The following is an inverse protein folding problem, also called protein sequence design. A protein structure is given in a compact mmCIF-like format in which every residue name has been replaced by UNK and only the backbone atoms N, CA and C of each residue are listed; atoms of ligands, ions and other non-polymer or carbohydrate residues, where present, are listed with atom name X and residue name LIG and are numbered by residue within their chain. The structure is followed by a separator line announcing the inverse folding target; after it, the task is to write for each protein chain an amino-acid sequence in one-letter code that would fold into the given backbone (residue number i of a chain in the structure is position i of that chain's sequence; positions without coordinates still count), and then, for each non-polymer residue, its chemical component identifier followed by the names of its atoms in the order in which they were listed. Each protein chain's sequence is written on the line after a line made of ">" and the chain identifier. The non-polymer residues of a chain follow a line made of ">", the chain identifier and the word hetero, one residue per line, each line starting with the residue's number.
data_IF_439552602442
#
_entry.id   IF_439552602442
#
_cell.length_a   1.000
_cell.length_b   1.000
_cell.length_c   1.000
_cell.angle_alpha   90.00
_cell.angle_beta   90.00
_cell.angle_gamma   90.00
#
_symmetry.space_group_name_H-M   'P 1'
#
loop_
_entity.id
_entity.type
_entity.pdbx_description
1 polymer ?
#
# COMPACT_ATOMS: atom_id res chain seq x y z
N UNK A 1 -18.45 29.05 -7.59
CA UNK A 1 -18.92 28.13 -6.14
C UNK A 1 -19.40 26.97 -6.79
N UNK A 2 -18.88 26.05 -6.11
CA UNK A 2 -18.35 24.20 -6.71
C UNK A 2 -20.25 24.16 -5.65
N UNK A 3 -20.97 23.89 -6.11
CA UNK A 3 -22.36 23.48 -5.80
C UNK A 3 -21.96 22.19 -4.77
N UNK A 4 -22.08 21.88 -3.86
CA UNK A 4 -22.24 20.40 -2.99
C UNK A 4 -22.36 19.28 -3.79
N UNK A 5 -23.75 19.35 -4.32
CA UNK A 5 -23.53 18.61 -5.89
C UNK A 5 -22.43 18.16 -6.55
N UNK A 6 -21.45 19.24 -7.14
CA UNK A 6 -20.57 18.97 -7.67
C UNK A 6 -19.53 18.52 -7.19
N UNK A 7 -19.15 18.82 -5.87
CA UNK A 7 -18.77 17.59 -4.99
C UNK A 7 -18.69 16.51 -5.17
N UNK A 8 -20.24 16.20 -4.27
CA UNK A 8 -20.39 14.35 -4.18
C UNK A 8 -20.20 14.09 -5.92
N UNK A 9 -20.94 14.33 -6.97
CA UNK A 9 -20.32 13.96 -7.87
C UNK A 9 -19.09 13.93 -8.25
N UNK A 10 -17.69 14.25 -8.07
CA UNK A 10 -16.85 14.10 -8.50
C UNK A 10 -15.93 13.15 -7.56
N UNK A 11 -16.69 12.75 -6.66
CA UNK A 11 -15.90 11.75 -5.05
C UNK A 11 -16.53 10.29 -6.01
N UNK A 12 -18.10 10.44 -6.30
CA UNK A 12 -19.12 9.33 -6.81
C UNK A 12 -18.48 8.54 -8.23
N UNK A 13 -17.77 9.59 -8.84
CA UNK A 13 -17.59 8.80 -10.44
C UNK A 13 -16.51 7.55 -10.50
N UNK A 14 -15.34 7.42 -9.54
CA UNK A 14 -14.53 6.44 -9.89
C UNK A 14 -15.26 5.38 -9.00
N UNK A 15 -15.58 5.61 -7.83
CA UNK A 15 -16.85 4.46 -7.32
C UNK A 15 -17.38 3.87 -8.29
N UNK A 16 -18.28 4.66 -8.63
CA UNK A 16 -19.51 4.01 -10.12
C UNK A 16 -18.64 3.85 -11.00
N UNK A 17 -17.56 3.90 -11.38
CA UNK A 17 -16.61 3.24 -12.70
C UNK A 17 -16.10 1.94 -12.04
N UNK A 18 -15.64 1.49 -10.89
CA UNK A 18 -15.31 0.15 -10.40
C UNK A 18 -16.40 -0.41 -10.28
N UNK A 19 -17.82 -0.22 -9.83
CA UNK A 19 -18.70 -1.02 -9.26
C UNK A 19 -19.04 -1.61 -11.07
N UNK A 20 -19.16 -0.13 -11.62
CA UNK A 20 -19.59 -0.56 -13.32
C UNK A 20 -18.57 -1.85 -13.82
N UNK A 21 -17.24 -1.84 -13.63
CA UNK A 21 -16.10 -2.90 -14.06
C UNK A 21 -15.87 -4.04 -13.16
N UNK A 22 -16.69 -4.07 -12.00
CA UNK A 22 -15.91 -5.27 -11.44
C UNK A 22 -17.05 -6.31 -11.34
N UNK A 23 -17.99 -6.66 -12.42
CA UNK A 23 -18.64 -7.84 -12.96
C UNK A 23 -17.48 -8.37 -14.29
N UNK A 24 -17.02 -7.59 -15.40
CA UNK A 24 -16.33 -7.69 -16.32
C UNK A 24 -14.34 -8.19 -15.81
N UNK A 25 -14.09 -8.10 -14.53
CA UNK A 25 -12.98 -7.78 -14.77
C UNK A 25 -12.36 -9.40 -14.08
N UNK A 26 -12.74 -10.19 -13.98
CA UNK A 26 -12.41 -11.56 -13.44
C UNK A 26 -12.80 -12.28 -14.54
N UNK A 27 -12.27 -13.57 -14.92
CA UNK A 27 -13.33 -14.89 -15.63
C UNK A 27 -14.74 -15.40 -15.00
N UNK A 28 -15.31 -15.53 -15.28
CA UNK A 28 -16.76 -16.27 -14.85
C UNK A 28 -18.03 -15.19 -13.91
N UNK A 29 -17.33 -13.42 -13.62
CA UNK A 29 -18.22 -12.51 -13.62
C UNK A 29 -19.58 -12.32 -14.41
N UNK A 30 -20.99 -11.86 -14.07
CA UNK A 30 -21.92 -11.29 -15.04
C UNK A 30 -22.29 -10.30 -14.53
N UNK A 31 -22.46 -9.81 -15.46
CA UNK A 31 -23.01 -8.27 -15.43
C UNK A 31 -24.92 -8.20 -14.98
N UNK A 32 -25.52 -9.14 -15.69
CA UNK A 32 -26.78 -9.67 -15.58
C UNK A 32 -27.25 -10.78 -15.82
N UNK A 33 -27.98 -11.54 -14.53
CA UNK A 33 -27.99 -10.82 -13.05
C UNK A 33 -26.75 -10.41 -12.31
N UNK A 34 -26.60 -9.27 -11.67
CA UNK A 34 -24.97 -8.53 -11.35
C UNK A 34 -24.80 -9.78 -10.16
N UNK A 35 -23.43 -10.34 -10.28
CA UNK A 35 -22.77 -11.15 -9.93
C UNK A 35 -21.24 -11.74 -10.48
N UNK A 36 -20.19 -10.12 -9.79
CA UNK A 36 -18.80 -10.27 -9.71
C UNK A 36 -18.41 -11.51 -8.88
N UNK A 37 -16.91 -11.78 -9.82
CA UNK A 37 -16.33 -12.86 -8.64
C UNK A 37 -15.04 -12.22 -8.21
N UNK A 38 -15.56 -12.29 -6.50
CA UNK A 38 -14.17 -11.64 -5.71
C UNK A 38 -14.00 -12.99 -4.77
N UNK A 39 -13.02 -13.80 -5.74
CA UNK A 39 -12.46 -14.92 -4.95
C UNK A 39 -11.65 -14.02 -3.64
N UNK A 40 -11.07 -13.38 -3.77
CA UNK A 40 -9.92 -13.27 -2.30
C UNK A 40 -11.07 -12.34 -1.15
N UNK A 41 -12.07 -12.27 -1.46
CA UNK A 41 -13.01 -11.80 -0.48
C UNK A 41 -14.20 -12.69 -0.02
N UNK A 42 -13.79 -13.82 -1.18
CA UNK A 42 -14.89 -15.13 -0.31
C UNK A 42 -13.57 -16.18 0.41
N UNK A 43 -12.39 -15.77 0.31
CA UNK A 43 -11.18 -16.34 1.15
C UNK A 43 -11.38 -15.46 2.06
N UNK A 44 -11.98 -14.41 2.53
CA UNK A 44 -12.03 -13.67 3.65
C UNK A 44 -13.24 -14.25 4.52
N UNK A 45 -14.15 -14.33 3.84
CA UNK A 45 -15.50 -14.88 4.60
C UNK A 45 -15.69 -16.07 4.63
N UNK A 46 -14.91 -17.00 3.81
CA UNK A 46 -14.84 -18.52 3.79
C UNK A 46 -14.20 -18.74 5.58
N UNK A 47 -13.17 -18.28 5.29
CA UNK A 47 -12.22 -18.15 6.87
C UNK A 47 -12.74 -17.64 8.20
N UNK A 48 -13.85 -16.79 8.13
CA UNK A 48 -14.74 -16.17 9.23
C UNK A 48 -15.68 -17.19 9.56
N UNK A 49 -16.00 -18.19 8.73
CA UNK A 49 -16.76 -19.33 8.81
C UNK A 49 -16.30 -20.56 9.08
N UNK A 50 -14.64 -20.99 8.96
CA UNK A 50 -13.94 -21.97 9.36
C UNK A 50 -13.76 -21.49 10.86
N UNK A 51 -13.55 -20.23 11.24
CA UNK A 51 -13.31 -19.81 12.62
C UNK A 51 -14.12 -19.88 13.49
N UNK A 52 -15.25 -19.66 12.69
CA UNK A 52 -16.80 -19.94 14.40
C UNK A 52 -17.18 -21.75 13.87
N UNK A 53 -16.80 -22.44 12.97
CA UNK A 53 -16.80 -23.67 13.11
C UNK A 53 -15.85 -24.30 13.89
N UNK A 54 -14.88 -23.66 14.50
CA UNK A 54 -13.26 -24.43 15.11
C UNK A 54 -12.76 -24.87 14.56
N UNK A 55 -12.59 -24.77 13.10
CA UNK A 55 -11.99 -25.09 11.86
C UNK A 55 -10.10 -24.78 11.67
N UNK A 56 -9.38 -25.57 11.08
CA UNK A 56 -7.94 -24.87 11.18
C UNK A 56 -7.74 -24.06 9.48
N UNK A 57 -7.39 -22.90 9.83
CA UNK A 57 -7.41 -21.65 9.12
C UNK A 57 -6.22 -21.80 7.99
N UNK A 58 -5.23 -22.47 8.95
CA UNK A 58 -4.00 -22.73 7.89
C UNK A 58 -3.71 -24.09 7.50
N UNK A 59 -4.93 -25.26 7.29
CA UNK A 59 -5.75 -26.47 6.17
C UNK A 59 -6.18 -25.41 4.87
N UNK A 60 -7.20 -24.73 5.86
CA UNK A 60 -8.84 -24.26 4.87
C UNK A 60 -8.40 -24.14 3.53
N UNK A 61 -9.36 -24.36 2.56
CA UNK A 61 -9.19 -24.41 0.97
C UNK A 61 -10.75 -23.57 0.82
N UNK A 62 -10.95 -22.09 0.14
CA UNK A 62 -12.07 -22.19 -0.55
C UNK A 62 -12.54 -23.41 -1.30
N UNK A 63 -13.82 -23.74 -1.16
CA UNK A 63 -14.23 -24.74 -2.16
C UNK A 63 -14.24 -24.90 -3.46
N UNK A 64 -14.33 -23.65 -3.90
CA UNK A 64 -14.98 -23.30 -5.63
C UNK A 64 -13.44 -23.27 -6.16
N UNK A 65 -12.72 -21.84 -6.01
CA UNK A 65 -11.59 -21.66 -6.19
C UNK A 65 -10.44 -22.48 -5.59
N UNK A 66 -10.03 -23.42 -4.87
CA UNK A 66 -9.38 -24.09 -3.85
C UNK A 66 -7.94 -22.80 -3.44
N UNK A 67 -8.36 -21.63 -2.92
CA UNK A 67 -7.42 -20.32 -2.53
C UNK A 67 -7.00 -20.84 -1.00
N UNK A 68 -6.05 -20.71 -0.60
CA UNK A 68 -5.32 -20.29 1.03
C UNK A 68 -5.64 -19.41 1.29
N UNK A 69 -5.89 -19.43 2.55
CA UNK A 69 -5.86 -18.08 3.81
C UNK A 69 -4.36 -18.15 4.00
N UNK A 70 -4.41 -16.73 3.37
CA UNK A 70 -2.06 -16.71 2.94
C UNK A 70 -1.64 -14.97 4.14
N UNK A 71 -2.93 -15.14 5.25
CA UNK A 71 -2.80 -14.02 5.97
C UNK A 71 -2.21 -14.38 7.82
N UNK A 72 -1.50 -13.15 8.37
CA UNK A 72 -1.29 -13.50 9.66
C UNK A 72 -3.03 -13.68 10.18
N UNK A 73 -2.94 -14.49 11.26
CA UNK A 73 -4.16 -14.89 12.27
C UNK A 73 -4.97 -13.66 12.57
N UNK A 74 -4.70 -12.61 12.76
CA UNK A 74 -5.05 -11.64 13.05
C UNK A 74 -6.19 -11.09 12.23
N UNK A 75 -6.10 -11.12 10.73
CA UNK A 75 -6.93 -11.14 9.70
C UNK A 75 -7.86 -12.26 9.30
N UNK A 76 -7.94 -13.55 10.32
CA UNK A 76 -9.09 -14.10 10.12
C UNK A 76 -10.04 -13.81 11.44
N UNK A 77 -9.38 -13.00 12.48
CA UNK A 77 -10.18 -12.75 13.35
C UNK A 77 -11.20 -11.78 12.86
N UNK A 78 -10.74 -10.45 11.71
CA UNK A 78 -11.30 -9.54 11.27
C UNK A 78 -11.74 -10.07 10.04
N UNK A 79 -12.26 -11.45 9.77
CA UNK A 79 -12.96 -11.95 8.57
C UNK A 79 -14.52 -12.36 9.14
N UNK A 80 -14.59 -12.29 10.66
CA UNK A 80 -15.73 -12.87 11.32
C UNK A 80 -16.81 -11.72 11.09
N UNK A 81 -16.62 -10.71 11.28
CA UNK A 81 -17.91 -10.08 11.52
C UNK A 81 -18.22 -10.07 9.82
N UNK A 82 -17.78 -10.50 8.69
CA UNK A 82 -18.32 -10.22 7.41
C UNK A 82 -18.87 -11.53 7.32
N UNK A 83 -18.89 -12.24 8.00
CA UNK A 83 -20.02 -13.75 8.07
C UNK A 83 -21.48 -13.17 7.42
N UNK A 84 -21.85 -12.13 8.68
CA UNK A 84 -22.94 -11.86 9.13
C UNK A 84 -23.29 -10.78 8.06
N UNK A 85 -22.78 -10.77 6.65
CA UNK A 85 -23.29 -9.30 6.05
C UNK A 85 -23.53 -10.37 4.65
N UNK A 86 -24.38 -9.97 3.76
CA UNK A 86 -24.47 -10.47 2.89
C UNK A 86 -23.41 -10.24 1.69
N UNK A 87 -22.94 -11.50 1.34
CA UNK A 87 -21.85 -11.50 0.20
C UNK A 87 -21.91 -10.66 -0.46
N UNK A 88 -23.68 -10.12 -1.70
CA UNK A 88 -23.47 -8.61 -2.36
C UNK A 88 -23.07 -7.67 -1.85
N UNK A 89 -23.79 -7.22 -0.42
CA UNK A 89 -23.68 -5.89 0.37
C UNK A 89 -22.05 -5.54 0.19
N UNK A 90 -21.47 -6.82 1.23
CA UNK A 90 -19.61 -6.95 1.15
C UNK A 90 -19.35 -6.57 -0.28
N UNK A 91 -19.55 -7.17 -1.23
CA UNK A 91 -19.09 -6.87 -2.66
C UNK A 91 -19.01 -5.25 -3.16
N UNK A 92 -20.16 -4.54 -2.92
CA UNK A 92 -20.26 -3.34 -2.59
C UNK A 92 -19.70 -2.25 -2.01
N UNK A 93 -19.88 -2.29 -0.67
CA UNK A 93 -19.71 -2.07 0.23
C UNK A 93 -17.62 -2.02 0.11
N UNK A 94 -17.41 -2.89 0.12
CA UNK A 94 -15.51 -2.99 -0.32
C UNK A 94 -15.22 -2.33 -1.25
N UNK A 95 -15.74 -2.47 -2.69
CA UNK A 95 -15.64 -1.41 -3.66
C UNK A 95 -15.58 0.00 -3.63
N UNK A 96 -16.57 0.15 -2.88
CA UNK A 96 -16.91 1.39 -2.23
C UNK A 96 -15.82 2.08 -1.48
N UNK A 97 -15.33 1.29 -0.51
CA UNK A 97 -14.37 1.51 0.71
C UNK A 97 -13.38 1.76 0.02
N UNK A 98 -12.62 0.52 -1.06
CA UNK A 98 -11.57 1.02 -2.23
C UNK A 98 -11.31 2.37 -3.04
N UNK A 99 -12.39 2.55 -3.58
CA UNK A 99 -12.96 3.92 -4.04
C UNK A 99 -12.44 5.10 -3.40
N UNK A 100 -12.89 5.14 -2.38
CA UNK A 100 -12.60 6.14 -1.36
C UNK A 100 -11.31 6.24 -0.39
N UNK A 101 -10.62 4.70 -0.62
CA UNK A 101 -9.16 4.99 -0.05
C UNK A 101 -8.14 5.36 -1.42
N UNK A 102 -8.62 4.98 -2.63
CA UNK A 102 -7.82 5.62 -4.14
C UNK A 102 -8.08 7.42 -3.58
N UNK A 103 -8.86 7.08 -3.47
CA UNK A 103 -9.38 9.06 -3.52
C UNK A 103 -8.65 9.85 -2.62
N UNK A 104 -8.01 9.23 -1.45
CA UNK A 104 -8.04 9.30 -0.28
C UNK A 104 -6.18 9.18 -0.83
N UNK A 105 -5.69 8.43 -1.05
CA UNK A 105 -3.99 8.06 -1.53
C UNK A 105 -3.67 9.86 -2.45
N UNK A 106 -4.62 9.73 -3.59
CA UNK A 106 -4.35 10.51 -4.80
C UNK A 106 -4.36 11.80 -4.22
N UNK A 107 -5.54 12.33 -3.38
CA UNK A 107 -5.38 13.31 -2.40
C UNK A 107 -4.14 13.49 -1.63
N UNK A 108 -3.73 12.44 -1.09
CA UNK A 108 -2.53 12.53 -0.44
C UNK A 108 -1.22 12.96 -1.30
N UNK A 109 -1.02 12.58 -2.33
CA UNK A 109 -0.12 12.89 -3.46
C UNK A 109 -0.21 14.32 -3.55
N UNK A 110 -1.58 15.02 -3.55
CA UNK A 110 -1.23 16.38 -3.96
C UNK A 110 -2.42 17.07 -4.76
N UNK A 111 -3.40 15.81 -5.71
CA UNK A 111 -4.77 16.21 -6.43
C UNK A 111 -5.70 16.46 -5.45
N UNK A 112 -6.06 17.63 -6.52
CA UNK A 112 -7.17 18.36 -5.81
C UNK A 112 -8.70 18.35 -7.14
N UNK A 113 -9.85 18.50 -6.59
CA UNK A 113 -10.87 19.05 -7.38
C UNK A 113 -11.11 17.86 -8.93
N UNK A 114 -11.46 18.30 -9.64
CA UNK A 114 -11.44 17.76 -11.02
C UNK A 114 -10.41 16.50 -11.39
N UNK A 115 -9.06 17.30 -11.40
CA UNK A 115 -7.66 16.25 -11.47
C UNK A 115 -8.02 15.21 -10.56
N UNK A 116 -8.21 15.30 -9.34
CA UNK A 116 -8.00 14.08 -8.68
C UNK A 116 -9.09 13.00 -8.93
N UNK A 117 -10.96 13.73 -9.09
CA UNK A 117 -12.03 12.94 -9.52
C UNK A 117 -11.32 12.03 -10.83
N UNK A 118 -10.85 12.74 -11.99
CA UNK A 118 -10.39 12.17 -13.26
C UNK A 118 -9.20 11.39 -12.88
N UNK A 119 -8.03 11.29 -12.29
CA UNK A 119 -7.56 10.68 -12.41
C UNK A 119 -7.50 9.33 -11.83
N UNK A 120 -8.53 9.93 -10.48
CA UNK A 120 -9.21 8.06 -10.01
C UNK A 120 -10.00 7.26 -10.65
N UNK A 121 -10.65 8.21 -11.38
CA UNK A 121 -11.74 7.07 -12.51
C UNK A 121 -10.61 6.73 -13.74
N UNK A 122 -9.48 7.16 -14.23
CA UNK A 122 -9.03 6.77 -15.08
C UNK A 122 -7.92 5.31 -14.46
N UNK A 123 -7.75 5.67 -12.72
CA UNK A 123 -7.00 4.34 -12.23
C UNK A 123 -8.01 3.55 -11.93
N UNK A 124 -9.55 3.86 -11.98
CA UNK A 124 -10.71 2.35 -12.11
C UNK A 124 -10.50 2.00 -13.22
N UNK A 125 -10.47 2.79 -14.24
CA UNK A 125 -10.90 2.15 -15.60
C UNK A 125 -9.39 1.50 -16.21
N UNK A 126 -8.38 2.09 -16.17
CA UNK A 126 -7.01 1.66 -17.11
C UNK A 126 -5.88 1.01 -16.02
N UNK A 127 -5.77 1.14 -14.84
CA UNK A 127 -4.57 0.46 -14.22
C UNK A 127 -5.28 -0.78 -13.50
N UNK A 128 -4.27 -1.80 -14.06
CA UNK A 128 -4.43 -3.25 -13.82
C UNK A 128 -4.22 -3.61 -12.30
N UNK A 129 -3.49 -2.73 -11.34
CA UNK A 129 -3.19 -3.37 -10.34
C UNK A 129 -4.59 -2.92 -9.59
N UNK A 130 -4.86 -1.95 -9.58
CA UNK A 130 -5.93 -1.19 -9.04
C UNK A 130 -7.50 -2.01 -9.49
N UNK A 131 -7.50 -2.49 -10.92
CA UNK A 131 -8.45 -3.48 -11.00
C UNK A 131 -8.63 -4.18 -10.57
N UNK A 132 -7.46 -5.12 -10.64
CA UNK A 132 -7.13 -6.54 -10.02
C UNK A 132 -7.57 -6.73 -8.39
N UNK A 133 -7.03 -5.46 -7.87
CA UNK A 133 -7.71 -5.34 -6.31
C UNK A 133 -8.72 -5.39 -6.23
N UNK A 134 -9.70 -4.29 -7.01
CA UNK A 134 -10.56 -4.39 -6.55
C UNK A 134 -11.76 -5.78 -7.04
N UNK A 135 -11.16 -6.08 -8.11
CA UNK A 135 -12.08 -7.30 -8.80
C UNK A 135 -11.61 -8.66 -8.23
N UNK A 136 -10.95 -8.87 -7.26
CA UNK A 136 -10.71 -10.16 -6.12
C UNK A 136 -11.06 -9.68 -4.87
N UNK A 137 -10.94 -8.67 -4.78
CA UNK A 137 -11.90 -7.83 -3.24
C UNK A 137 -10.33 -8.09 -2.35
N UNK A 138 -9.42 -7.72 -3.00
CA UNK A 138 -8.14 -7.63 -1.90
C UNK A 138 -8.14 -6.70 -1.29
N UNK A 139 -7.11 -6.19 -0.24
CA UNK A 139 -7.14 -5.24 0.92
C UNK A 139 -5.76 -4.43 0.66
N UNK A 140 -5.26 -4.33 -0.48
CA UNK A 140 -3.91 -3.62 -0.82
C UNK A 140 -3.97 -2.10 -1.02
N UNK A 141 -5.02 -1.28 -1.68
CA UNK A 141 -5.51 -0.25 -1.41
C UNK A 141 -5.30 0.15 0.23
N UNK A 142 -6.26 -0.68 1.10
CA UNK A 142 -6.21 -0.76 2.32
C UNK A 142 -5.35 -0.28 2.82
N UNK A 143 -4.48 -1.25 2.86
CA UNK A 143 -3.04 -1.33 3.26
C UNK A 143 -2.25 -0.01 3.40
N UNK A 144 -2.12 0.06 1.53
CA UNK A 144 -1.29 1.30 1.08
C UNK A 144 -1.96 2.06 1.98
N UNK A 145 -3.02 2.63 1.74
CA UNK A 145 -3.98 3.57 2.33
C UNK A 145 -3.45 3.85 3.70
N UNK A 146 -3.51 3.02 4.96
CA UNK A 146 -2.90 3.33 5.91
C UNK A 146 -1.52 3.96 6.27
N UNK A 147 -0.85 3.41 5.24
CA UNK A 147 0.69 3.68 5.24
C UNK A 147 0.88 5.07 4.74
N UNK A 148 0.28 5.76 4.03
CA UNK A 148 0.12 6.58 3.20
C UNK A 148 0.09 7.79 4.45
N UNK A 149 -1.35 7.21 4.86
CA UNK A 149 -1.54 8.17 6.05
C UNK A 149 -1.07 8.76 7.10
N UNK A 150 -0.11 7.58 7.65
CA UNK A 150 1.17 7.56 8.48
C UNK A 150 2.31 8.44 8.40
N UNK A 151 2.72 8.03 7.34
CA UNK A 151 4.11 8.33 6.91
C UNK A 151 4.58 9.70 5.88
N UNK A 152 3.03 9.84 4.84
CA UNK A 152 3.50 11.21 3.94
C UNK A 152 3.01 12.16 4.74
N UNK A 153 3.49 13.80 4.84
CA UNK A 153 2.97 14.81 5.75
C UNK A 153 1.64 15.37 4.33
N UNK A 154 0.66 16.14 4.81
CA UNK A 154 -0.53 16.47 4.44
C UNK A 154 -1.70 16.47 5.24
N UNK A 155 -2.72 17.06 4.58
CA UNK A 155 -4.01 16.97 5.00
C UNK A 155 -4.86 15.56 5.70
N UNK A 156 -5.61 16.03 6.49
CA UNK A 156 -6.15 14.60 7.72
C UNK A 156 -7.74 14.39 7.46
N UNK A 157 -7.54 13.20 7.42
CA UNK A 157 -8.88 12.42 7.05
C UNK A 157 -10.13 12.98 8.68
N UNK A 158 -9.33 13.56 9.88
CA UNK A 158 -10.20 14.07 10.76
C UNK A 158 -10.13 15.39 10.87
N UNK A 159 -10.87 16.59 10.35
CA UNK A 159 -10.33 17.93 11.10
C UNK A 159 -9.74 18.49 12.10
N UNK A 160 -9.52 19.59 12.34
CA UNK A 160 -9.05 19.98 13.86
C UNK A 160 -10.17 20.19 14.55
N UNK A 161 -11.47 20.02 14.39
CA UNK A 161 -12.60 20.43 15.29
C UNK A 161 -12.94 19.31 15.77
N UNK A 162 -12.37 17.81 15.28
CA UNK A 162 -12.85 16.73 16.11
C UNK A 162 -11.95 16.89 17.12
N UNK A 163 -10.20 17.03 16.49
CA UNK A 163 -9.55 16.85 17.37
C UNK A 163 -8.91 17.54 18.57
N UNK A 164 -10.31 19.01 18.45
CA UNK A 164 -10.12 19.71 19.73
C UNK A 164 -11.22 19.28 20.37
N UNK A 165 -12.10 18.95 20.24
CA UNK A 165 -13.50 18.65 20.57
C UNK A 165 -13.34 17.56 21.39
N UNK A 166 -12.35 16.68 21.31
CA UNK A 166 -12.06 15.33 22.28
C UNK A 166 -10.72 15.54 23.34
N UNK A 167 -10.33 17.15 23.16
CA UNK A 167 -9.16 17.54 24.02
C UNK A 167 -9.56 18.51 24.97
N UNK A 168 -10.74 19.00 24.39
CA UNK A 168 -11.36 19.91 25.43
C UNK A 168 -12.32 18.97 27.12
N UNK A 169 -12.15 17.73 26.72
CA UNK A 169 -12.49 16.68 28.00
C UNK A 169 -11.06 16.37 28.81
N UNK A 170 -10.17 17.44 28.95
CA UNK A 170 -9.09 17.27 29.59
C UNK A 170 -8.58 18.48 29.84
N UNK A 171 -9.19 19.06 31.42
CA UNK A 171 -8.64 20.22 31.71
C UNK A 171 -7.35 20.40 32.15
N UNK A 172 -6.37 20.94 31.55
CA UNK A 172 -4.96 21.00 32.10
C UNK A 172 -4.81 22.06 33.52
N UNK A 173 -3.18 22.17 33.74
CA UNK A 173 -3.48 22.83 35.24
C UNK A 173 -3.16 24.47 34.79
N UNK A 174 -3.16 25.05 33.29
CA UNK A 174 -2.47 26.04 33.40
C UNK A 174 -3.80 27.12 32.90
N UNK A 175 -5.64 26.92 33.00
CA UNK A 175 -6.64 27.96 33.20
C UNK A 175 -6.37 28.69 33.88
N UNK A 176 -5.65 28.65 34.92
CA UNK A 176 -5.80 30.01 35.84
C UNK A 176 -4.06 30.93 35.54
N UNK A 177 -4.95 32.08 35.77
CA UNK A 177 -3.94 33.12 35.72
C UNK A 177 -3.81 33.91 33.39
N UNK A 178 -4.39 34.19 32.99
CA UNK A 178 -4.01 35.47 32.21
C UNK A 178 -4.91 36.53 32.13
N UNK A 179 -4.52 37.55 32.78
CA UNK A 179 -5.29 39.29 32.79
C UNK A 179 -5.11 39.72 31.22
N UNK A 180 -6.34 40.57 30.95
CA UNK A 180 -6.74 40.70 29.68
C UNK A 180 -5.90 42.16 29.57
N UNK A 181 -4.56 42.66 29.16
CA UNK A 181 -3.77 43.83 29.00
C UNK A 181 -2.22 43.40 28.27
N UNK A 182 -2.67 42.92 26.88
CA UNK A 182 -1.36 43.44 25.86
C UNK A 182 -1.86 43.03 24.65
N UNK A 183 -2.20 44.22 23.81
CA UNK A 183 -2.28 44.31 22.44
C UNK A 183 -0.64 44.42 21.91
N UNK A 184 -0.48 43.07 21.16
CA UNK A 184 0.77 43.67 19.76
C UNK A 184 0.14 43.29 18.70
N UNK A 185 -0.04 44.18 17.23
CA UNK A 185 0.88 44.38 16.07
C UNK A 185 1.05 43.02 14.99
N UNK A 186 0.72 43.06 14.05
CA UNK A 186 0.80 42.53 13.01
C UNK A 186 1.16 40.81 12.65
N UNK A 187 0.38 39.90 12.95
CA UNK A 187 0.33 39.02 12.71
C UNK A 187 -0.32 37.96 11.83
N UNK A 188 -0.78 38.77 10.74
CA UNK A 188 -1.58 38.34 9.36
C UNK A 188 -0.70 37.38 8.56
N UNK A 189 0.04 37.40 8.70
CA UNK A 189 1.55 36.32 7.41
C UNK A 189 1.37 35.06 8.50
N UNK A 190 1.78 34.85 9.91
CA UNK A 190 2.22 33.86 10.08
C UNK A 190 1.17 33.40 11.02
N UNK A 191 -0.33 33.77 10.96
CA UNK A 191 -1.32 33.05 11.17
C UNK A 191 -2.00 31.70 10.35
N UNK A 192 -1.16 31.95 8.98
CA UNK A 192 -1.83 31.09 8.10
C UNK A 192 -0.61 29.92 7.83
N UNK A 193 0.76 29.96 8.34
CA UNK A 193 1.67 28.58 8.57
C UNK A 193 1.69 28.15 10.03
N UNK A 194 0.84 28.47 10.73
CA UNK A 194 0.89 27.45 12.36
C UNK A 194 -0.26 26.89 12.24
N UNK A 195 -1.69 26.64 11.15
CA UNK A 195 -2.10 26.28 11.22
C UNK A 195 -2.24 25.40 11.19
N UNK A 196 -1.04 24.65 10.34
CA UNK A 196 -0.94 23.27 9.98
C UNK A 196 -0.60 22.08 10.81
N UNK A 197 0.02 22.40 11.86
CA UNK A 197 0.51 21.88 13.22
C UNK A 197 -0.25 21.46 14.20
N UNK A 198 -1.94 21.02 13.81
CA UNK A 198 -2.88 19.61 14.37
C UNK A 198 -2.11 19.24 15.27
N UNK A 199 -2.41 18.26 16.43
CA UNK A 199 -1.55 17.36 17.26
C UNK A 199 -2.20 16.33 16.37
N UNK A 200 -1.23 15.08 15.70
CA UNK A 200 -1.78 13.81 15.78
C UNK A 200 -2.89 13.53 16.13
N UNK A 201 -4.00 12.66 16.33
CA UNK A 201 -4.54 11.85 16.58
C UNK A 201 -4.02 10.60 17.39
N UNK A 202 -3.01 9.44 16.21
CA UNK A 202 -2.01 8.91 16.40
C UNK A 202 -0.58 9.04 16.54
N UNK A 203 0.39 8.26 17.10
CA UNK A 203 1.46 8.52 16.84
C UNK A 203 1.77 8.20 15.47
N UNK A 204 3.09 8.80 14.75
CA UNK A 204 3.31 8.20 13.67
C UNK A 204 4.31 6.74 13.88
N UNK A 205 3.50 6.08 12.69
CA UNK A 205 4.25 4.32 12.52
C UNK A 205 2.96 3.39 13.47
N UNK A 206 1.66 3.60 13.71
CA UNK A 206 0.80 3.12 14.41
C UNK A 206 -0.03 2.31 13.31
N UNK A 207 -0.35 2.62 11.98
CA UNK A 207 -1.43 2.52 10.99
C UNK A 207 -0.65 1.97 10.59
N UNK A 208 0.56 1.82 10.13
CA UNK A 208 1.96 1.17 9.54
C UNK A 208 1.30 -0.27 10.41
N UNK A 209 2.19 -0.19 11.44
CA UNK A 209 1.92 -1.86 12.15
C UNK A 209 0.79 -2.03 11.94
N UNK A 210 -0.56 -1.31 12.43
CA UNK A 210 -2.05 -2.73 11.94
C UNK A 210 -1.28 -2.67 11.04
N UNK A 211 -1.31 -2.21 9.74
CA UNK A 211 -0.75 -2.95 8.29
C UNK A 211 -0.16 -3.95 7.94
N UNK A 212 1.20 -3.73 9.11
CA UNK A 212 2.30 -5.03 9.09
C UNK A 212 1.54 -6.15 10.27
N UNK A 213 0.48 -5.98 10.83
CA UNK A 213 -0.11 -7.20 11.44
C UNK A 213 -0.66 -7.53 10.49
N UNK A 214 -1.72 -7.06 9.47
CA UNK A 214 -2.48 -7.56 8.73
C UNK A 214 -2.31 -8.09 7.54
N UNK A 215 -1.13 -8.00 7.46
CA UNK A 215 -0.09 -8.62 6.09
C UNK A 215 1.50 -8.16 6.62
N UNK A 216 2.49 -9.13 6.34
CA UNK A 216 3.51 -8.95 6.72
C UNK A 216 4.51 -8.05 6.00
N UNK A 217 3.84 -7.11 4.87
CA UNK A 217 4.78 -6.82 3.56
C UNK A 217 5.08 -5.53 3.88
N UNK A 218 4.14 -4.51 4.76
CA UNK A 218 4.52 -3.59 5.64
C UNK A 218 5.68 -3.17 6.35
N UNK A 219 6.37 -4.83 6.72
CA UNK A 219 6.88 -4.54 7.95
C UNK A 219 8.75 -4.27 7.37
N UNK A 220 8.91 -3.85 5.98
CA UNK A 220 9.87 -3.75 5.16
C UNK A 220 10.15 -1.61 5.93
N UNK A 221 8.87 -1.25 6.10
CA UNK A 221 8.89 0.50 6.59
C UNK A 221 9.41 0.26 8.19
N UNK A 222 9.99 -0.72 8.98
CA UNK A 222 10.85 -0.73 9.97
C UNK A 222 12.03 -0.30 9.71
N UNK A 223 12.59 -0.73 8.32
CA UNK A 223 14.00 -0.97 8.07
C UNK A 223 14.00 0.58 7.39
N UNK A 224 13.05 0.68 6.19
CA UNK A 224 13.08 2.69 6.30
C UNK A 224 12.99 3.20 7.17
N UNK A 225 12.32 3.64 8.60
CA UNK A 225 12.21 4.11 9.41
C UNK A 225 13.54 4.25 10.24
N UNK A 226 14.17 2.99 10.54
CA UNK A 226 15.01 2.98 11.18
C UNK A 226 16.19 3.86 10.29
N UNK A 227 16.38 3.31 9.20
CA UNK A 227 17.68 4.06 8.68
C UNK A 227 17.50 5.68 8.48
N UNK A 228 15.89 6.06 8.53
CA UNK A 228 15.70 7.48 8.00
C UNK A 228 15.87 8.00 10.03
N UNK A 229 16.01 7.20 10.76
CA UNK A 229 16.30 7.55 12.16
C UNK A 229 14.98 8.14 12.72
N UNK A 230 13.76 7.76 12.25
CA UNK A 230 12.79 7.94 13.08
C UNK A 230 12.25 7.29 13.71
N UNK A 231 13.37 7.00 14.71
CA UNK A 231 13.09 5.42 16.03
C UNK A 231 11.74 5.17 16.56
N UNK A 232 11.42 6.64 16.53
CA UNK A 232 9.92 6.36 17.55
C UNK A 232 8.45 5.93 16.85
N UNK A 233 8.68 6.25 15.36
CA UNK A 233 7.43 5.44 14.53
C UNK A 233 8.18 4.23 14.37
N UNK A 234 9.25 3.55 13.84
CA UNK A 234 10.00 2.68 13.91
C UNK A 234 9.27 1.93 15.14
N UNK A 235 9.35 2.09 16.45
CA UNK A 235 8.89 1.94 17.25
C UNK A 235 7.61 1.55 17.69
N UNK A 236 6.89 2.30 17.09
CA UNK A 236 5.33 2.00 17.33
C UNK A 236 4.83 0.92 16.37
N UNK A 237 5.72 1.30 14.92
CA UNK A 237 5.20 -0.32 14.13
C UNK A 237 5.61 -1.15 14.57
N UNK A 238 6.64 -1.55 15.33
CA UNK A 238 7.09 -2.78 16.10
C UNK A 238 5.72 -3.30 17.10
N UNK A 239 5.74 -2.39 18.17
CA UNK A 239 4.65 -2.56 19.66
C UNK A 239 3.48 -2.88 18.62
N UNK A 240 2.82 -2.14 18.12
CA UNK A 240 1.41 -1.97 17.64
C UNK A 240 1.52 -3.40 16.87
N UNK A 241 2.26 -3.97 15.86
CA UNK A 241 2.60 -5.22 15.28
C UNK A 241 2.73 -6.28 16.28
N UNK A 242 3.41 -6.10 17.02
CA UNK A 242 3.93 -6.94 18.24
C UNK A 242 2.40 -7.36 18.98
N UNK A 243 1.70 -6.30 19.34
CA UNK A 243 0.39 -6.00 20.81
C UNK A 243 -0.64 -7.08 19.96
N UNK A 244 -0.73 -6.65 18.69
CA UNK A 244 -1.64 -6.90 17.48
C UNK A 244 -1.48 -8.52 17.86
N UNK A 245 -0.53 -8.98 17.21
CA UNK A 245 -0.08 -10.76 17.08
C UNK A 245 0.06 -11.20 18.23
N UNK A 246 0.70 -10.68 19.32
CA UNK A 246 0.39 -11.82 20.79
C UNK A 246 -1.10 -11.21 21.48
N UNK A 247 -1.69 -10.42 21.00
CA UNK A 247 -3.17 -10.36 21.53
C UNK A 247 -3.95 -11.84 20.76
N UNK A 248 -3.54 -11.72 19.70
CA UNK A 248 -4.63 -12.67 18.54
C UNK A 248 -3.81 -14.51 19.03
N UNK A 249 -2.46 -14.15 19.25
CA UNK A 249 -1.93 -15.45 20.19
C UNK A 249 -2.52 -16.23 21.21
N UNK A 250 -3.22 -14.75 22.21
CA UNK A 250 -3.92 -15.57 23.61
C UNK A 250 -5.04 -16.39 22.91
N UNK A 251 -5.77 -15.50 21.79
CA UNK A 251 -6.87 -16.81 21.27
C UNK A 251 -6.34 -17.74 20.35
N UNK A 252 -5.32 -17.70 19.36
CA UNK A 252 -5.19 -18.58 18.45
C UNK A 252 -3.49 -18.94 18.31
N UNK A 253 -3.07 -19.37 19.82
CA UNK A 253 -1.89 -19.72 19.57
C UNK A 253 -1.54 -20.88 19.07
N UNK A 254 -2.25 -21.28 17.96
CA UNK A 254 -1.24 -23.09 17.29
C UNK A 254 -1.77 -22.41 15.84
N UNK A 255 -2.74 -21.63 15.54
CA UNK A 255 -2.41 -20.74 14.19
C UNK A 255 -1.49 -19.75 14.28
N UNK A 256 -1.26 -18.87 15.49
CA UNK A 256 -0.01 -17.98 15.47
C UNK A 256 1.26 -18.06 15.06
N UNK A 257 1.62 -19.42 15.79
CA UNK A 257 2.65 -19.94 16.08
C UNK A 257 3.07 -20.93 14.33
N UNK A 258 1.77 -21.76 14.28
CA UNK A 258 1.95 -22.14 12.56
C UNK A 258 1.90 -21.45 11.90
N UNK A 259 0.97 -20.09 11.83
CA UNK A 259 1.98 -18.97 10.70
C UNK A 259 3.19 -18.85 10.71
N UNK A 260 3.91 -17.81 11.76
CA UNK A 260 4.87 -18.36 11.93
C UNK A 260 6.35 -19.11 11.61
N UNK A 261 5.90 -20.47 11.57
CA UNK A 261 6.65 -22.01 11.08
C UNK A 261 6.41 -21.55 9.28
N UNK A 262 5.27 -21.51 8.94
CA UNK A 262 5.16 -21.03 7.35
C UNK A 262 6.03 -19.86 6.99
N UNK A 263 5.71 -18.95 7.34
CA UNK A 263 7.11 -17.54 7.58
C UNK A 263 8.56 -18.56 7.34
N UNK A 264 8.45 -18.71 8.44
CA UNK A 264 10.09 -19.54 8.86
C UNK A 264 11.00 -20.34 7.58
N UNK A 265 9.76 -21.02 6.88
CA UNK A 265 10.46 -22.45 6.20
C UNK A 265 10.05 -21.22 4.92
N UNK A 266 10.04 -20.68 4.28
CA UNK A 266 9.53 -19.88 3.32
C UNK A 266 8.28 -20.30 2.46
N UNK A 267 7.18 -21.57 3.03
CA UNK A 267 6.20 -22.04 2.74
C UNK A 267 5.17 -20.93 2.33
N UNK A 268 5.00 -20.03 1.35
CA UNK A 268 3.80 -19.20 1.00
C UNK A 268 2.47 -19.55 1.00
N UNK A 269 2.18 -20.84 0.65
CA UNK A 269 0.88 -20.99 0.72
C UNK A 269 0.08 -20.79 -0.58
N UNK A 270 0.77 -20.60 -1.42
CA UNK A 270 0.59 -19.94 -2.78
C UNK A 270 1.08 -20.24 -4.10
N UNK A 271 0.43 -20.31 -5.07
CA UNK A 271 1.17 -20.92 -6.38
C UNK A 271 2.28 -20.51 -6.83
N UNK A 272 3.11 -21.47 -8.19
CA UNK A 272 4.55 -22.02 -7.87
C UNK A 272 5.26 -20.31 -8.46
N UNK A 273 6.40 -19.96 -7.81
CA UNK A 273 6.70 -18.77 -8.24
C UNK A 273 7.31 -18.32 -9.53
N UNK A 274 7.31 -18.91 -10.70
CA UNK A 274 7.62 -18.89 -11.88
C UNK A 274 6.12 -18.46 -12.96
N UNK A 275 5.21 -18.70 -12.28
CA UNK A 275 3.94 -18.30 -12.65
C UNK A 275 3.97 -16.73 -12.83
N UNK A 276 3.58 -16.19 -14.42
CA UNK A 276 3.44 -15.05 -14.88
C UNK A 276 3.75 -14.17 -13.91
N UNK A 277 2.20 -14.20 -13.36
CA UNK A 277 1.75 -12.70 -12.49
C UNK A 277 2.48 -12.65 -11.53
N UNK A 278 3.55 -13.56 -10.85
CA UNK A 278 4.56 -13.13 -10.18
C UNK A 278 6.01 -12.07 -10.61
N UNK A 279 5.33 -10.62 -10.10
CA UNK A 279 6.79 -10.14 -10.69
C UNK A 279 7.77 -9.66 -9.65
N UNK A 280 7.68 -10.61 -8.53
CA UNK A 280 9.12 -10.74 -7.48
C UNK A 280 10.01 -11.22 -8.31
N UNK A 281 10.98 -10.20 -7.50
CA UNK A 281 12.72 -11.33 -8.00
C UNK A 281 13.19 -12.49 -8.19
N UNK A 282 12.32 -13.29 -7.39
CA UNK A 282 12.63 -15.13 -7.21
C UNK A 282 11.55 -15.09 -8.55
N UNK A 283 10.75 -14.70 -8.55
CA UNK A 283 9.74 -14.99 -10.21
C UNK A 283 10.75 -15.00 -11.49
N UNK A 284 11.37 -14.08 -11.37
CA UNK A 284 12.30 -13.28 -12.10
C UNK A 284 12.97 -14.14 -12.79
N UNK A 285 14.01 -14.95 -11.28
CA UNK A 285 15.25 -15.77 -11.28
C UNK A 285 15.02 -17.04 -11.65
N UNK A 286 13.75 -17.60 -11.22
CA UNK A 286 13.07 -18.77 -11.60
C UNK A 286 12.36 -18.80 -12.91
N UNK A 287 12.44 -17.76 -13.82
CA UNK A 287 11.66 -18.02 -15.08
C UNK A 287 12.86 -17.93 -15.80
N UNK A 288 14.12 -17.20 -15.75
CA UNK A 288 15.35 -17.09 -16.53
C UNK A 288 16.20 -18.38 -16.57
N UNK A 289 16.38 -18.86 -15.35
CA UNK A 289 17.08 -20.25 -14.53
C UNK A 289 16.42 -21.26 -14.81
N UNK A 290 15.04 -21.64 -14.83
CA UNK A 290 14.26 -22.72 -14.22
C UNK A 290 14.55 -22.65 -12.68
N UNK A 291 13.96 -24.16 -12.62
CA UNK A 291 12.86 -24.29 -10.67
C UNK A 291 14.73 -25.49 -10.27
N UNK A 292 15.17 -24.78 -9.14
CA UNK A 292 16.05 -25.50 -8.13
C UNK A 292 16.47 -24.84 -7.37
N UNK A 293 17.25 -25.41 -6.49
CA UNK A 293 17.70 -24.87 -4.97
C UNK A 293 18.49 -23.69 -5.09
N UNK A 294 19.06 -23.44 -6.16
CA UNK A 294 20.01 -22.40 -5.97
C UNK A 294 19.34 -21.13 -7.10
N UNK A 295 18.33 -21.72 -7.71
CA UNK A 295 17.40 -20.66 -8.19
C UNK A 295 16.56 -19.69 -6.87
N UNK A 296 16.49 -20.76 -6.25
CA UNK A 296 15.24 -20.19 -5.09
C UNK A 296 16.21 -19.49 -4.37
N UNK A 297 16.79 -19.52 -3.80
CA UNK A 297 17.67 -18.92 -2.90
C UNK A 297 18.80 -17.92 -3.30
N UNK A 298 19.01 -18.00 -4.46
CA UNK A 298 19.57 -16.65 -5.54
C UNK A 298 18.06 -15.49 -5.36
N UNK A 299 17.10 -16.47 -5.94
CA UNK A 299 16.28 -15.34 -5.84
C UNK A 299 15.92 -14.42 -4.88
N UNK A 300 15.94 -15.21 -3.71
CA UNK A 300 15.53 -14.58 -2.14
C UNK A 300 17.10 -13.56 -1.78
N UNK A 301 17.88 -14.22 -2.64
CA UNK A 301 18.63 -13.18 -2.16
C UNK A 301 19.22 -12.08 -2.54
N UNK A 302 18.58 -11.75 -4.12
CA UNK A 302 18.53 -10.80 -4.84
C UNK A 302 17.40 -9.79 -4.26
N UNK A 303 16.22 -10.44 -4.61
CA UNK A 303 14.88 -10.21 -3.56
C UNK A 303 15.37 -9.00 -2.40
N UNK A 304 15.97 -9.36 -1.20
CA UNK A 304 16.10 -8.72 0.05
C UNK A 304 17.21 -7.80 -0.48
N UNK A 305 17.99 -8.18 -1.38
CA UNK A 305 19.34 -6.80 -1.47
C UNK A 305 18.69 -5.85 -2.02
N UNK A 306 17.78 -6.29 -3.05
CA UNK A 306 17.27 -4.85 -3.72
C UNK A 306 15.93 -4.41 -2.52
N UNK A 307 15.38 -5.14 -1.65
CA UNK A 307 14.41 -4.78 -0.41
C UNK A 307 15.59 -3.63 0.31
N UNK A 308 16.50 -4.19 0.53
CA UNK A 308 16.96 -3.17 1.57
C UNK A 308 17.77 -2.22 0.81
N UNK A 309 18.28 -2.21 -0.54
CA UNK A 309 18.78 -1.07 -1.39
C UNK A 309 17.88 0.24 -1.60
N UNK A 310 16.48 -0.73 -1.48
CA UNK A 310 15.40 0.25 -1.78
C UNK A 310 15.00 1.16 -0.51
N UNK A 311 14.50 0.50 0.25
CA UNK A 311 14.36 1.27 1.50
C UNK A 311 15.69 2.01 2.13
N UNK A 312 17.19 1.77 1.55
CA UNK A 312 18.52 2.89 1.85
C UNK A 312 17.67 4.22 0.44
N UNK A 313 17.86 3.91 -0.43
CA UNK A 313 17.28 4.75 -1.62
C UNK A 313 15.83 5.89 -1.19
N UNK A 314 15.19 4.81 -0.83
CA UNK A 314 14.10 5.81 -0.02
C UNK A 314 14.19 6.54 1.09
N UNK A 315 15.44 6.40 2.04
CA UNK A 315 15.59 7.27 2.92
C UNK A 315 16.67 8.60 2.34
N UNK A 316 16.99 8.61 1.33
CA UNK A 316 17.80 9.34 0.47
C UNK A 316 16.68 10.58 -0.20
N UNK A 317 15.86 10.06 -0.53
CA UNK A 317 14.46 10.95 -1.11
C UNK A 317 13.69 11.78 0.58
N UNK A 318 13.29 10.87 1.20
CA UNK A 318 13.08 11.15 2.27
C UNK A 318 13.75 12.80 2.92
N UNK A 319 15.16 12.49 3.23
CA UNK A 319 15.80 13.44 2.98
C UNK A 319 16.23 14.62 2.11
N UNK A 320 15.78 14.16 1.36
CA UNK A 320 15.42 15.97 0.70
C UNK A 320 14.49 16.45 0.51
N UNK A 321 13.57 16.16 1.16
CA UNK A 321 12.00 16.71 1.69
C UNK A 321 10.86 15.73 0.62
N UNK A 322 11.19 14.93 0.28
CA UNK A 322 10.61 13.87 -0.97
C UNK A 322 9.96 12.67 -0.10
N UNK A 323 8.68 12.83 1.14
CA UNK A 323 8.62 11.76 1.47
C UNK A 323 7.46 10.72 0.86
N UNK A 324 6.64 11.42 0.18
CA UNK A 324 5.86 10.43 -0.73
C UNK A 324 6.68 9.89 -2.02
N UNK A 325 7.45 9.58 -2.24
CA UNK A 325 8.68 9.32 -3.22
C UNK A 325 9.64 8.04 -2.61
N UNK A 326 9.86 8.45 -1.13
CA UNK A 326 10.50 7.87 -0.27
C UNK A 326 9.66 6.62 0.35
N UNK A 327 8.46 6.77 0.49
CA UNK A 327 7.43 5.90 0.68
C UNK A 327 7.10 4.77 -0.32
N UNK A 328 6.96 5.57 -1.86
CA UNK A 328 6.00 4.51 -2.82
C UNK A 328 7.87 3.87 -2.95
N UNK A 329 9.09 3.91 -3.33
CA UNK A 329 9.77 3.67 -2.93
C UNK A 329 10.34 2.25 -2.15
N UNK A 330 9.88 2.44 -0.97
CA UNK A 330 9.90 1.43 0.28
C UNK A 330 8.92 0.74 -0.02
N UNK A 331 7.79 1.37 -0.41
CA UNK A 331 6.32 0.23 -0.70
C UNK A 331 6.82 -0.72 -2.21
N UNK A 332 8.00 -0.02 -3.39
CA UNK A 332 8.33 -1.09 -4.47
C UNK A 332 9.14 -1.94 -3.81
N UNK A 333 10.49 -1.69 -2.65
CA UNK A 333 10.97 -2.68 -2.15
C UNK A 333 10.28 -4.09 -1.35
N UNK A 334 9.31 -3.17 -0.77
CA UNK A 334 8.58 -4.71 -0.51
C UNK A 334 8.11 -5.86 -1.52
N UNK A 335 8.03 -5.02 -2.38
CA UNK A 335 7.44 -5.91 -4.02
C UNK A 335 8.62 -6.60 -4.43
N UNK A 336 9.70 -5.78 -4.19
CA UNK A 336 10.88 -7.08 -5.22
C UNK A 336 11.53 -7.60 -3.95
N UNK A 337 11.21 -7.49 -2.46
CA UNK A 337 11.78 -8.23 -1.65
C UNK A 337 11.13 -9.56 -1.46
N UNK A 338 9.63 -9.53 -1.36
CA UNK A 338 8.63 -10.54 -1.43
C UNK A 338 8.74 -11.61 -2.35
N UNK A 339 8.99 -12.92 -1.93
CA UNK A 339 9.46 -14.01 -2.94
C UNK A 339 7.87 -14.04 -4.14
N UNK A 340 7.04 -13.40 -3.84
CA UNK A 340 5.56 -13.30 -4.99
C UNK A 340 5.16 -12.28 -4.48
N UNK A 341 5.25 -11.48 -5.36
CA UNK A 341 4.68 -9.75 -5.75
C UNK A 341 3.71 -10.31 -7.24
N UNK A 342 2.76 -10.34 -6.95
CA UNK A 342 1.16 -10.31 -8.06
C UNK A 342 1.20 -9.63 -8.39
N UNK A 343 0.46 -9.08 -9.74
CA UNK A 343 0.29 -7.31 -10.68
C UNK A 343 -1.03 -6.80 -9.67
N UNK A 344 -1.81 -7.34 -9.17
CA UNK A 344 -2.07 -6.56 -8.02
C UNK A 344 -1.50 -6.26 -6.50
N UNK A 345 -0.49 -6.70 -6.41
CA UNK A 345 0.11 -6.09 -5.55
C UNK A 345 0.76 -4.73 -5.33
N UNK A 346 1.32 -4.44 -6.92
CA UNK A 346 2.12 -2.98 -7.02
C UNK A 346 0.99 -1.61 -7.09
N UNK A 347 -0.15 -1.21 -6.16
CA UNK A 347 -1.01 -0.70 -6.08
C UNK A 347 -0.14 0.86 -5.68
N UNK A 348 1.19 0.39 -5.49
CA UNK A 348 1.99 1.33 -5.44
C UNK A 348 2.69 2.48 -6.14
N UNK A 349 2.05 2.21 -7.61
CA UNK A 349 1.96 2.78 -8.65
C UNK A 349 1.34 3.81 -8.84
N UNK A 350 0.16 4.13 -8.07
CA UNK A 350 -0.68 5.38 -7.82
C UNK A 350 0.00 6.05 -6.73
N UNK A 351 0.26 6.04 -5.97
CA UNK A 351 1.08 7.35 -5.76
C UNK A 351 2.25 7.88 -5.78
N UNK A 352 2.69 6.79 -6.40
CA UNK A 352 4.17 7.15 -7.20
C UNK A 352 3.71 8.13 -8.75
N UNK A 353 2.78 7.65 -9.52
CA UNK A 353 2.23 8.53 -10.23
C UNK A 353 1.96 9.84 -10.30
N UNK A 354 0.85 9.74 -9.51
CA UNK A 354 0.33 11.14 -8.90
C UNK A 354 1.84 11.97 -8.09
N UNK A 355 2.76 11.58 -7.81
CA UNK A 355 3.85 12.31 -7.01
C UNK A 355 4.78 12.78 -8.39
N UNK A 356 4.86 11.77 -9.51
CA UNK A 356 5.64 12.26 -10.37
C UNK A 356 4.98 13.15 -11.11
N UNK A 357 3.68 13.18 -11.30
CA UNK A 357 2.66 14.75 -11.92
C UNK A 357 3.07 15.34 -11.54
N UNK A 358 2.18 15.64 -9.97
CA UNK A 358 2.55 17.13 -9.50
C UNK A 358 3.98 17.36 -8.93
N UNK A 359 5.29 16.43 -8.95
CA UNK A 359 6.15 16.81 -8.56
C UNK A 359 7.22 17.57 -9.66
N UNK A 360 6.76 18.17 -10.65
CA UNK A 360 7.69 18.94 -11.32
C UNK A 360 9.16 19.29 -11.29
N UNK A 361 9.11 19.61 -9.85
CA UNK A 361 10.68 20.14 -9.47
C UNK A 361 11.40 18.71 -9.16
N UNK A 362 10.80 17.32 -9.38
CA UNK A 362 11.40 16.03 -9.41
C UNK A 362 12.56 16.08 -10.46
N UNK A 363 13.77 15.25 -10.40
CA UNK A 363 14.62 15.64 -11.29
C UNK A 363 14.21 15.10 -12.53
N UNK A 364 14.35 15.01 -13.61
CA UNK A 364 13.68 14.53 -15.43
C UNK A 364 14.11 13.09 -15.32
N UNK A 365 15.14 12.34 -15.00
CA UNK A 365 15.61 11.24 -15.32
C UNK A 365 14.59 10.21 -13.92
N UNK A 366 14.23 10.63 -13.58
CA UNK A 366 13.44 9.91 -12.05
C UNK A 366 12.28 9.66 -12.48
N UNK A 367 11.67 11.18 -12.96
CA UNK A 367 10.43 11.40 -13.93
C UNK A 367 9.86 10.34 -14.70
N UNK A 368 11.04 9.87 -15.49
CA UNK A 368 11.30 9.27 -17.02
C UNK A 368 11.04 8.06 -16.73
N UNK A 369 11.86 7.65 -15.59
CA UNK A 369 11.85 6.10 -15.85
C UNK A 369 11.09 5.44 -14.34
N UNK A 370 10.55 6.76 -13.57
CA UNK A 370 9.17 5.95 -12.64
C UNK A 370 7.92 6.26 -13.75
N UNK A 371 7.84 7.16 -14.70
CA UNK A 371 6.53 7.09 -15.37
C UNK A 371 6.87 6.10 -16.31
N UNK A 372 8.34 5.48 -17.07
CA UNK A 372 7.94 4.19 -17.90
C UNK A 372 7.59 3.05 -16.76
N UNK A 373 7.82 2.74 -15.49
CA UNK A 373 8.03 2.01 -14.76
C UNK A 373 6.47 2.00 -14.66
N UNK A 374 5.50 3.14 -13.84
CA UNK A 374 4.13 2.87 -13.72
C UNK A 374 3.19 2.70 -15.14
N UNK A 375 3.71 3.44 -16.21
CA UNK A 375 2.62 2.90 -17.00
C UNK A 375 2.98 1.37 -17.75
N UNK A 376 3.87 1.18 -17.56
CA UNK A 376 4.16 -0.53 -17.86
C UNK A 376 3.66 -1.54 -16.53
N UNK A 377 3.69 -1.02 -15.47
CA UNK A 377 2.95 -1.76 -14.78
C UNK A 377 1.06 -1.33 -14.52
N UNK A 378 0.85 -0.51 -15.09
CA UNK A 378 -0.63 0.14 -14.98
C UNK A 378 -0.95 -0.78 -16.58
N UNK A 379 -0.39 -1.06 -17.35
CA UNK A 379 -0.98 -1.91 -18.24
C UNK A 379 -0.86 -3.22 -18.64
N UNK A 380 0.10 -3.55 -17.75
CA UNK A 380 0.58 -5.16 -17.86
C UNK A 380 0.32 -5.88 -19.08
N UNK A 381 1.04 -5.23 -19.94
CA UNK A 381 0.89 -5.89 -21.34
C UNK A 381 1.13 -7.54 -21.40
N UNK A 382 2.11 -7.28 -20.75
CA UNK A 382 2.67 -9.03 -20.85
C UNK A 382 1.56 -10.22 -20.28
N UNK A 383 0.86 -9.55 -19.95
CA UNK A 383 -0.56 -10.34 -18.96
C UNK A 383 -1.63 -10.67 -20.32
N UNK A 384 -1.55 -10.29 -21.12
CA UNK A 384 -2.27 -10.24 -22.16
C UNK A 384 -1.83 -10.49 -23.79
N UNK A 385 -0.46 -10.69 -23.96
CA UNK A 385 0.61 -11.18 -24.76
C UNK A 385 1.14 -12.44 -24.43
N UNK A 386 1.55 -12.56 -23.26
CA UNK A 386 2.25 -13.76 -23.31
C UNK A 386 1.36 -14.88 -22.68
N UNK A 387 1.61 -16.45 -22.94
CA UNK A 387 1.12 -17.73 -22.37
C UNK A 387 1.05 -17.82 -20.87
N UNK A 388 0.49 -18.14 -20.54
CA UNK A 388 0.29 -18.32 -18.84
C UNK A 388 -0.25 -19.31 -18.24
N UNK A 389 0.78 -20.54 -17.46
CA UNK A 389 0.10 -21.82 -16.34
C UNK A 389 0.59 -22.70 -17.59
N UNK A 390 0.01 -23.86 -17.14
CA UNK A 390 1.02 -25.45 -17.23
C UNK A 390 2.50 -25.34 -17.23
N UNK A 391 3.19 -24.39 -16.65
CA UNK A 391 4.49 -24.34 -16.19
C UNK A 391 5.33 -23.88 -17.46
N UNK A 392 4.45 -23.28 -18.85
CA UNK A 392 4.33 -22.60 -19.98
C UNK A 392 5.69 -21.55 -19.88
N UNK A 393 5.93 -21.01 -18.67
CA UNK A 393 6.33 -19.90 -18.50
C UNK A 393 8.08 -20.22 -18.42
N UNK A 394 8.29 -21.72 -17.85
CA UNK A 394 9.83 -22.11 -18.03
C UNK A 394 10.29 -22.55 -19.48
N UNK A 395 9.88 -22.47 -20.16
CA UNK A 395 9.71 -22.84 -21.71
C UNK A 395 9.79 -21.55 -22.21
N UNK A 396 9.76 -20.17 -22.18
CA UNK A 396 9.73 -19.04 -22.95
C UNK A 396 10.72 -18.94 -23.88
N UNK A 397 10.62 -18.43 -25.22
CA UNK A 397 11.73 -18.12 -26.26
C UNK A 397 12.22 -16.44 -25.31
N UNK A 398 13.38 -16.66 -26.01
CA UNK A 398 14.19 -15.07 -25.30
C UNK A 398 13.29 -14.15 -25.13
N UNK A 399 12.50 -13.64 -26.21
CA UNK A 399 11.93 -12.05 -26.25
C UNK A 399 10.10 -12.27 -25.15
N UNK A 400 9.98 -13.35 -25.06
CA UNK A 400 8.76 -13.41 -23.92
C UNK A 400 9.47 -13.18 -22.74
N UNK A 401 10.43 -14.45 -22.30
CA UNK A 401 11.82 -13.91 -21.24
C UNK A 401 11.73 -12.54 -21.06
N UNK A 402 12.18 -11.71 -21.90
CA UNK A 402 12.62 -10.36 -21.57
C UNK A 402 11.29 -9.53 -20.93
N UNK A 403 10.04 -10.27 -21.99
CA UNK A 403 8.69 -9.50 -21.83
C UNK A 403 8.34 -9.79 -20.12
N UNK A 404 8.55 -10.67 -19.81
CA UNK A 404 8.19 -11.57 -18.48
C UNK A 404 8.70 -10.96 -17.10
N UNK A 405 9.96 -10.65 -17.35
CA UNK A 405 11.04 -9.71 -16.51
C UNK A 405 11.24 -7.94 -16.50
N UNK A 406 10.82 -7.91 -17.58
CA UNK A 406 10.71 -6.38 -17.59
C UNK A 406 10.09 -5.00 -16.30
N UNK A 407 8.91 -6.15 -15.60
CA UNK A 407 8.39 -5.03 -14.42
C UNK A 407 9.83 -4.88 -13.45
N UNK A 408 10.11 -6.05 -13.11
CA UNK A 408 11.02 -6.14 -12.04
C UNK A 408 12.68 -5.26 -12.20
N UNK A 409 12.87 -5.36 -13.57
CA UNK A 409 14.04 -4.60 -14.38
C UNK A 409 13.60 -3.27 -14.20
N UNK A 410 12.66 -2.65 -14.93
CA UNK A 410 12.17 -1.33 -14.70
C UNK A 410 12.22 -0.72 -13.20
N UNK A 411 12.08 -1.84 -12.29
CA UNK A 411 12.02 -1.40 -10.86
C UNK A 411 13.29 -1.09 -10.44
N UNK A 412 14.24 -1.72 -10.44
CA UNK A 412 15.31 -1.72 -10.47
C UNK A 412 16.12 -0.50 -11.05
N UNK A 413 16.40 -0.60 -12.26
CA UNK A 413 16.09 0.67 -13.27
C UNK A 413 16.41 2.08 -12.55
N UNK A 414 14.23 2.15 -11.89
CA UNK A 414 14.24 3.36 -11.07
C UNK A 414 14.55 3.54 -9.92
N UNK A 415 15.42 2.25 -9.09
CA UNK A 415 15.95 2.15 -8.00
C UNK A 415 17.02 2.86 -8.25
N UNK A 416 17.89 2.25 -9.14
CA UNK A 416 19.24 3.00 -9.62
C UNK A 416 19.14 4.06 -9.86
N UNK A 417 18.27 4.85 -10.83
CA UNK A 417 18.33 5.95 -11.29
C UNK A 417 18.07 7.00 -9.86
N UNK A 418 17.38 6.41 -9.27
CA UNK A 418 16.93 7.24 -8.16
C UNK A 418 18.15 7.46 -7.17
N UNK A 419 18.76 5.93 -6.93
CA UNK A 419 19.89 6.32 -5.76
C UNK A 419 21.29 7.00 -6.43
N UNK A 420 21.37 7.54 -8.09
CA UNK A 420 22.30 8.26 -8.53
C UNK A 420 22.38 9.82 -8.27
N UNK A 421 21.05 9.94 -8.59
CA UNK A 421 20.18 11.03 -8.56
C UNK A 421 20.20 11.93 -7.20
N UNK A 422 19.91 10.68 -5.97
CA UNK A 422 19.84 10.74 -4.55
C UNK A 422 20.96 11.09 -3.58
N UNK A 423 22.10 10.79 -4.27
CA UNK A 423 23.15 10.88 -3.56
C UNK A 423 23.93 11.96 -4.18
N UNK A 424 23.28 12.57 -5.30
CA UNK A 424 24.02 14.03 -5.12
C UNK A 424 24.25 15.10 -4.73
N UNK A 425 24.87 15.54 -4.69
CA UNK A 425 25.00 17.00 -3.81
C UNK A 425 24.10 17.72 -4.27
N UNK A 426 22.53 18.46 -3.56
CA UNK A 426 22.05 19.84 -3.99
C UNK A 426 22.56 20.34 -4.51
N UNK A 427 22.09 20.88 -5.77
CA UNK A 427 22.58 22.22 -6.59
C UNK A 427 22.14 23.43 -5.86
N UNK A 428 20.61 23.02 -5.52
CA UNK A 428 20.40 24.06 -4.66
C UNK A 428 20.32 24.34 -3.06
N UNK A 429 20.37 25.85 -2.71
CA UNK A 429 20.57 25.81 -1.09
C UNK A 429 19.64 25.23 -0.29
N UNK A 430 20.18 24.29 0.81
CA UNK A 430 19.21 23.43 1.38
C UNK A 430 18.12 24.44 1.43
N UNK A 431 17.07 24.43 1.49
CA UNK A 431 15.65 25.19 2.48
C UNK A 431 15.88 25.00 3.65
N UNK A 432 15.73 26.15 4.61
CA UNK A 432 16.09 26.06 6.01
C UNK A 432 15.25 24.84 6.98
N UNK A 433 15.99 24.07 7.55
CA UNK A 433 15.24 22.94 8.38
C UNK A 433 13.73 23.60 8.75
N UNK A 434 12.54 22.99 8.67
CA UNK A 434 11.53 23.63 9.17
C UNK A 434 11.47 23.39 10.84
N UNK A 435 11.37 24.63 11.28
CA UNK A 435 11.75 24.95 12.85
C UNK A 435 11.37 23.50 13.75
N UNK A 436 12.56 23.07 14.70
CA UNK A 436 12.45 21.71 15.27
C UNK A 436 12.01 22.67 16.46
N UNK A 437 10.39 22.24 16.30
CA UNK A 437 9.08 22.36 17.42
C UNK A 437 9.98 21.84 18.93
N UNK A 438 10.37 23.22 19.54
CA UNK A 438 11.27 23.23 20.48
C UNK A 438 10.75 22.14 21.72
N UNK A 439 11.57 21.02 22.31
CA UNK A 439 11.08 20.54 23.26
C UNK A 439 11.01 21.75 24.69
N UNK A 440 9.38 21.51 24.86
CA UNK A 440 8.97 21.21 26.62
C UNK A 440 7.93 20.76 26.54
#
# INVERSE_FOLDING_TARGET
>A
MRTRAGIVAQLALPVVALLAVLPFAQSYGVFWPWAPNTVDLDVYVYTGHVLLDGGDILTARTPDTYLAFIYPPVAALLSVPLVFVPFTLLQVGWTVLNGLALLFVLHRAGLRGWTLSLVATACALLVEPVRATVSFGQINIFLMALVVADLVPGPRLVGPHLVRWLRRGRPGPADRLADPADHPVDGRADAARTDQAGARLLPAGVLTGIAAAIKVTPALFVVYLLLARRWRAARAVVLTAGVITVGTAVFMPRETFGFARLLLSGDTRTGPAHFLMNQSMLGTVVRLFGYGGWQHYTGIALGAAAGLAGAYVAVLWFRRGEPLLGVCLTGLATLLASPLSWTHHFVWIVPLGAGLFVGRHLPRSVRVVGGAFVVWVAAAIFKYVLPWGGNVELSYAPWQQLLSVLGPLLALALLTVAWVVGRAPSREPARPPLPATAVQ
#
